data_IF_375892490507
#
_entry.id   IF_375892490507
#
_cell.length_a   1.000
_cell.length_b   1.000
_cell.length_c   1.000
_cell.angle_alpha   90.00
_cell.angle_beta   90.00
_cell.angle_gamma   90.00
#
_symmetry.space_group_name_H-M   'P 1'
#
loop_
_entity.id
_entity.type
_entity.pdbx_description
1 polymer ?
#
# COMPACT_ATOMS: atom_id res chain seq x y z
N UNK A 1 -1.31 -49.00 -17.89
CA UNK A 1 -1.19 -48.43 -16.03
C UNK A 1 -1.39 -47.29 -16.83
N UNK A 2 -1.85 -46.01 -16.25
CA UNK A 2 -1.28 -44.29 -16.01
C UNK A 2 -2.19 -43.38 -16.37
N UNK A 3 -3.74 -43.61 -16.73
CA UNK A 3 -4.78 -42.71 -17.28
C UNK A 3 -5.80 -42.59 -16.12
N UNK A 4 -5.78 -42.38 -14.87
CA UNK A 4 -7.27 -41.94 -14.03
C UNK A 4 -6.62 -41.45 -12.81
N UNK A 5 -5.91 -40.86 -12.63
CA UNK A 5 -5.75 -40.12 -11.66
C UNK A 5 -6.87 -39.15 -11.24
N UNK A 6 -7.46 -39.58 -10.05
CA UNK A 6 -8.43 -39.12 -9.82
C UNK A 6 -8.46 -37.67 -9.10
N UNK A 7 -9.62 -37.04 -9.63
CA UNK A 7 -9.67 -35.57 -9.65
C UNK A 7 -9.37 -35.02 -8.18
N UNK A 8 -9.37 -35.87 -6.97
CA UNK A 8 -9.62 -35.56 -5.80
C UNK A 8 -8.05 -35.47 -5.05
N UNK A 9 -7.25 -36.41 -5.92
CA UNK A 9 -5.43 -36.29 -5.73
C UNK A 9 -5.14 -34.88 -6.30
N UNK A 10 -6.03 -34.26 -7.48
CA UNK A 10 -5.25 -32.87 -7.63
C UNK A 10 -5.84 -32.10 -7.09
N UNK A 11 -6.79 -32.10 -6.47
CA UNK A 11 -7.14 -31.28 -4.90
C UNK A 11 -6.03 -30.97 -3.67
N UNK A 12 -5.58 -31.96 -3.47
CA UNK A 12 -4.49 -32.13 -2.61
C UNK A 12 -2.70 -31.58 -2.85
N UNK A 13 -2.70 -31.76 -4.03
CA UNK A 13 -1.54 -31.42 -4.87
C UNK A 13 -1.34 -30.28 -5.72
N UNK A 14 -2.58 -29.70 -6.14
CA UNK A 14 -3.30 -28.69 -6.93
C UNK A 14 -2.63 -27.32 -6.24
N UNK A 15 -2.39 -27.07 -4.84
CA UNK A 15 -1.77 -25.91 -4.59
C UNK A 15 -0.56 -25.04 -5.01
N UNK A 16 0.21 -25.37 -5.20
CA UNK A 16 1.63 -25.65 -6.06
C UNK A 16 1.58 -25.20 -7.03
N UNK A 17 0.61 -26.04 -8.15
CA UNK A 17 0.70 -26.11 -9.69
C UNK A 17 0.11 -24.91 -10.31
N UNK A 18 -1.27 -24.72 -9.74
CA UNK A 18 -2.10 -23.57 -10.03
C UNK A 18 -1.30 -22.41 -9.52
N UNK A 19 -0.37 -22.39 -8.73
CA UNK A 19 0.61 -21.21 -7.74
C UNK A 19 2.13 -20.55 -8.79
N UNK A 20 2.32 -21.67 -9.35
CA UNK A 20 3.82 -21.57 -10.28
C UNK A 20 3.01 -20.94 -11.55
N UNK A 21 1.98 -20.35 -11.86
CA UNK A 21 0.90 -20.31 -13.18
C UNK A 21 1.13 -18.92 -12.71
N UNK A 22 0.86 -18.18 -11.33
CA UNK A 22 0.74 -16.66 -11.33
C UNK A 22 1.88 -15.88 -10.81
N UNK A 23 3.08 -16.85 -10.02
CA UNK A 23 4.31 -15.74 -10.14
C UNK A 23 5.18 -16.38 -11.30
N UNK A 24 6.42 -15.66 -11.40
CA UNK A 24 7.92 -15.95 -11.84
C UNK A 24 8.38 -16.75 -10.67
N UNK A 25 9.58 -17.35 -11.22
CA UNK A 25 10.21 -18.10 -10.01
C UNK A 25 11.31 -17.19 -9.82
N UNK A 26 11.26 -16.58 -8.15
CA UNK A 26 12.28 -15.49 -8.39
C UNK A 26 13.54 -16.03 -8.89
N UNK A 27 14.14 -15.34 -9.38
CA UNK A 27 15.54 -15.58 -10.29
C UNK A 27 16.89 -14.47 -9.00
N UNK A 28 16.59 -13.72 -8.27
CA UNK A 28 17.25 -13.06 -7.25
C UNK A 28 18.04 -13.81 -6.10
N UNK A 29 18.95 -14.21 -5.52
CA UNK A 29 19.40 -15.07 -4.69
C UNK A 29 18.91 -13.89 -3.22
N UNK A 30 18.88 -14.63 -2.42
CA UNK A 30 18.12 -14.08 -1.00
C UNK A 30 19.38 -13.23 -0.45
N UNK A 31 19.31 -12.30 0.71
CA UNK A 31 19.87 -11.08 1.23
C UNK A 31 21.62 -12.29 1.74
N UNK A 32 21.24 -13.30 2.68
CA UNK A 32 22.51 -13.78 3.32
C UNK A 32 23.24 -14.40 2.05
N UNK A 33 23.16 -15.38 1.14
CA UNK A 33 23.62 -15.80 0.26
C UNK A 33 23.96 -14.78 -0.67
N UNK A 34 23.53 -13.55 -0.73
CA UNK A 34 24.28 -12.63 -1.76
C UNK A 34 25.20 -11.60 -0.96
N UNK A 35 25.52 -11.78 0.85
CA UNK A 35 26.26 -11.14 1.10
C UNK A 35 27.38 -12.46 2.07
N UNK A 36 27.02 -13.49 1.37
CA UNK A 36 27.77 -14.71 1.82
C UNK A 36 28.92 -14.56 0.73
N UNK A 37 28.34 -14.60 -0.45
CA UNK A 37 28.91 -14.53 -1.92
C UNK A 37 30.81 -13.33 -1.68
N UNK A 38 29.77 -12.60 -0.92
CA UNK A 38 31.37 -11.59 -1.05
C UNK A 38 32.12 -11.70 -0.06
N UNK A 39 31.80 -12.38 1.15
CA UNK A 39 33.03 -12.95 1.63
C UNK A 39 33.72 -14.09 1.70
N UNK A 40 33.64 -14.63 0.66
CA UNK A 40 34.54 -15.81 -0.06
C UNK A 40 35.61 -15.36 -1.50
N UNK A 41 35.42 -13.86 -1.87
CA UNK A 41 36.87 -13.18 -2.79
C UNK A 41 37.83 -12.78 -1.88
N UNK A 42 38.94 -13.51 -2.54
CA UNK A 42 40.31 -13.29 -1.67
C UNK A 42 40.51 -11.93 -1.62
N UNK A 43 41.37 -11.96 -0.15
CA UNK A 43 42.27 -10.64 0.28
C UNK A 43 43.48 -10.17 -0.23
N UNK A 44 43.47 -9.61 -1.44
CA UNK A 44 44.33 -9.32 -2.59
C UNK A 44 44.41 -7.62 -2.58
N UNK A 45 44.30 -6.72 -1.67
CA UNK A 45 44.58 -5.29 -1.93
C UNK A 45 43.87 -4.61 -0.58
N UNK A 46 45.04 -4.22 0.03
CA UNK A 46 44.44 -3.36 1.17
C UNK A 46 43.41 -1.84 0.66
N UNK A 47 42.06 -1.83 0.79
CA UNK A 47 41.17 -0.84 0.33
C UNK A 47 39.84 -1.72 0.94
N UNK A 48 38.98 -1.02 1.83
CA UNK A 48 37.43 -1.70 1.46
C UNK A 48 36.95 -1.44 0.78
N UNK A 49 36.68 -2.53 -0.17
CA UNK A 49 36.02 -2.49 -1.90
C UNK A 49 34.48 -1.73 -1.37
N UNK A 50 34.20 -0.98 -2.72
CA UNK A 50 33.31 -0.33 -2.52
C UNK A 50 32.03 -1.10 -2.85
N UNK A 51 30.51 -0.39 -2.03
CA UNK A 51 29.70 -1.62 -2.56
C UNK A 51 28.84 -1.40 -3.81
N UNK A 52 29.72 -0.52 -4.74
CA UNK A 52 29.28 -0.62 -6.55
C UNK A 52 30.40 -2.07 -7.07
N UNK A 53 31.48 -1.99 -6.07
CA UNK A 53 32.16 -3.37 -6.28
C UNK A 53 31.59 -4.63 -6.17
N UNK A 54 30.53 -4.57 -5.03
CA UNK A 54 30.44 -5.96 -4.03
C UNK A 54 28.88 -6.11 -4.81
N UNK A 55 28.29 -5.60 -5.53
CA UNK A 55 26.95 -5.86 -6.00
C UNK A 55 26.08 -5.93 -5.13
N UNK A 56 25.49 -5.20 -4.31
CA UNK A 56 24.59 -4.55 -3.60
C UNK A 56 23.92 -2.98 -3.93
N UNK A 57 22.59 -3.57 -3.63
CA UNK A 57 22.22 -2.03 -4.54
C UNK A 57 22.05 -0.84 -3.22
N UNK A 58 22.68 -1.09 -1.92
CA UNK A 58 23.30 -0.16 -1.07
C UNK A 58 24.11 -0.05 -0.43
N UNK A 59 24.83 1.33 0.42
CA UNK A 59 26.15 0.95 1.71
C UNK A 59 25.27 0.20 2.86
N UNK A 60 26.66 0.13 3.87
CA UNK A 60 26.28 -0.22 4.94
C UNK A 60 25.34 0.43 5.76
N UNK A 61 25.11 2.25 5.40
CA UNK A 61 23.96 2.86 6.13
C UNK A 61 22.62 2.87 5.73
N UNK A 62 22.58 1.88 4.44
CA UNK A 62 21.37 1.91 4.32
C UNK A 62 20.91 2.66 2.86
N UNK A 63 21.69 3.41 2.65
CA UNK A 63 21.94 4.82 1.53
C UNK A 63 21.93 3.69 0.26
N UNK A 64 20.68 3.91 -1.08
CA UNK A 64 20.96 3.77 -2.38
C UNK A 64 22.42 3.78 -2.68
N UNK A 65 22.97 3.26 -3.54
CA UNK A 65 24.68 3.38 -4.37
C UNK A 65 23.88 4.41 -5.32
N UNK A 66 24.90 5.04 -5.89
CA UNK A 66 25.12 5.88 -7.09
C UNK A 66 24.68 5.36 -8.50
N UNK A 67 25.11 3.69 -9.32
CA UNK A 67 24.77 3.65 -9.85
C UNK A 67 23.49 3.05 -10.28
N UNK A 68 22.87 2.57 -8.94
CA UNK A 68 21.47 1.92 -9.25
C UNK A 68 20.34 3.18 -8.82
N UNK A 69 21.00 4.17 -8.00
CA UNK A 69 20.18 5.44 -8.03
C UNK A 69 19.98 5.74 -9.31
N UNK A 70 20.98 6.38 -10.37
CA UNK A 70 21.02 6.48 -11.77
C UNK A 70 20.61 5.76 -12.56
N UNK A 71 20.23 4.55 -12.67
CA UNK A 71 19.04 3.32 -13.41
C UNK A 71 18.14 3.71 -13.10
N UNK A 72 17.65 4.09 -11.67
CA UNK A 72 16.11 4.16 -11.27
C UNK A 72 15.75 5.63 -11.57
N UNK A 73 16.51 6.39 -11.62
CA UNK A 73 16.16 7.51 -12.89
C UNK A 73 16.04 8.01 -13.53
N UNK A 74 16.44 7.56 -14.45
CA UNK A 74 16.62 7.02 -15.99
C UNK A 74 15.27 6.32 -16.11
N UNK A 75 15.28 5.17 -15.58
CA UNK A 75 13.89 4.19 -16.15
C UNK A 75 12.88 5.41 -15.53
N UNK A 76 12.41 6.23 -14.47
CA UNK A 76 11.42 6.85 -13.86
C UNK A 76 11.43 7.77 -14.75
N UNK A 77 12.26 8.66 -15.75
CA UNK A 77 12.62 9.55 -16.66
C UNK A 77 11.81 8.97 -18.20
N UNK A 78 12.26 7.47 -18.48
CA UNK A 78 11.55 6.86 -19.84
C UNK A 78 10.19 6.64 -19.56
N UNK A 79 9.70 5.80 -17.85
CA UNK A 79 8.28 5.73 -17.94
C UNK A 79 7.35 7.00 -18.00
N UNK A 80 8.05 8.18 -17.12
CA UNK A 80 6.79 9.11 -17.01
C UNK A 80 7.10 9.64 -18.01
N UNK A 81 7.63 9.51 -19.68
CA UNK A 81 7.54 10.22 -20.84
C UNK A 81 6.44 8.77 -21.01
N UNK A 82 7.15 7.69 -21.56
CA UNK A 82 5.87 6.92 -21.72
C UNK A 82 4.62 7.22 -21.62
N UNK A 83 4.38 7.12 -20.32
CA UNK A 83 2.97 7.44 -19.27
C UNK A 83 2.05 8.40 -19.93
N UNK A 84 2.87 9.99 -19.78
CA UNK A 84 2.25 11.02 -20.10
C UNK A 84 1.81 10.79 -21.48
N UNK A 85 2.23 10.44 -22.41
CA UNK A 85 1.66 10.16 -24.20
C UNK A 85 0.78 9.31 -23.84
N UNK A 86 0.74 8.41 -23.24
CA UNK A 86 -0.36 7.21 -22.79
C UNK A 86 -1.79 7.86 -22.32
N UNK A 87 -1.61 8.87 -21.80
CA UNK A 87 -2.58 9.38 -20.37
C UNK A 87 -3.11 10.47 -21.57
N UNK A 88 -3.08 10.47 -23.28
CA UNK A 88 -3.81 11.45 -23.81
C UNK A 88 -5.11 10.46 -24.40
N UNK A 89 -4.82 9.50 -24.33
CA UNK A 89 -5.80 8.27 -24.61
C UNK A 89 -6.60 7.96 -23.45
N UNK A 90 -6.34 8.46 -22.17
CA UNK A 90 -7.33 8.08 -20.53
C UNK A 90 -8.31 8.29 -20.81
N UNK A 91 -9.46 7.94 -19.94
CA UNK A 91 -10.89 8.31 -20.12
C UNK A 91 -10.65 10.09 -19.09
N UNK A 92 -10.89 10.76 -19.89
CA UNK A 92 -11.16 12.10 -19.65
C UNK A 92 -12.07 12.15 -18.31
N UNK A 93 -13.30 11.22 -17.89
CA UNK A 93 -13.83 11.59 -16.36
C UNK A 93 -13.63 10.73 -15.22
N UNK A 94 -12.57 9.72 -15.56
CA UNK A 94 -12.18 9.12 -14.35
C UNK A 94 -11.03 9.93 -14.03
N UNK A 95 -12.08 10.60 -12.60
CA UNK A 95 -11.07 11.36 -11.13
C UNK A 95 -10.82 10.48 -10.13
N UNK A 96 -10.99 9.35 -10.26
CA UNK A 96 -10.39 8.59 -9.03
C UNK A 96 -8.78 8.82 -8.66
N UNK A 97 -8.20 8.54 -7.35
CA UNK A 97 -6.91 8.18 -7.28
C UNK A 97 -6.50 6.88 -7.69
N UNK A 98 -7.21 5.86 -7.79
CA UNK A 98 -7.06 4.03 -8.40
C UNK A 98 -6.81 4.26 -9.12
N UNK A 99 -7.46 4.75 -10.26
CA UNK A 99 -7.45 4.28 -12.12
C UNK A 99 -7.52 6.02 -12.43
N UNK A 100 -7.52 6.87 -11.88
CA UNK A 100 -7.79 8.24 -12.57
C UNK A 100 -6.78 9.42 -12.53
N UNK A 101 -7.26 10.33 -12.40
CA UNK A 101 -6.63 11.65 -13.11
C UNK A 101 -5.76 12.41 -11.08
N UNK A 102 -6.22 11.73 -10.51
CA UNK A 102 -6.23 12.07 -8.68
C UNK A 102 -4.82 11.08 -8.30
N UNK A 103 -4.80 9.70 -8.96
CA UNK A 103 -3.62 9.14 -9.19
C UNK A 103 -2.47 9.78 -9.60
N UNK A 104 -2.59 10.27 -10.70
CA UNK A 104 -1.40 11.14 -11.78
C UNK A 104 -0.96 12.31 -10.32
N UNK A 105 -2.01 13.09 -9.98
CA UNK A 105 -1.95 14.03 -9.27
C UNK A 105 -1.18 13.52 -8.06
N UNK A 106 -0.70 12.28 -7.30
CA UNK A 106 -0.78 11.81 -6.45
C UNK A 106 0.73 11.46 -6.46
N UNK A 107 0.95 11.17 -7.65
CA UNK A 107 2.21 10.60 -8.52
C UNK A 107 3.54 11.92 -8.44
N UNK A 108 2.72 12.69 -8.81
CA UNK A 108 3.94 13.82 -9.05
C UNK A 108 3.81 14.77 -7.63
N UNK A 109 2.81 14.69 -6.92
CA UNK A 109 2.81 15.48 -5.75
C UNK A 109 4.59 14.21 -5.18
N UNK A 110 4.57 13.10 -4.99
CA UNK A 110 5.62 12.23 -4.67
C UNK A 110 6.92 12.43 -5.46
N UNK A 111 6.75 12.76 -6.56
CA UNK A 111 8.06 12.84 -7.46
C UNK A 111 8.84 14.70 -6.58
N UNK A 112 7.51 14.94 -6.29
CA UNK A 112 7.97 16.76 -6.11
C UNK A 112 8.45 16.44 -4.28
N UNK A 113 7.86 15.19 -3.49
CA UNK A 113 9.02 15.12 -2.37
C UNK A 113 10.19 14.66 -2.02
N UNK A 114 10.81 13.70 -3.20
CA UNK A 114 11.62 12.90 -3.51
C UNK A 114 12.78 14.17 -4.31
N UNK A 115 12.56 14.71 -4.99
CA UNK A 115 13.47 15.43 -5.79
C UNK A 115 13.20 17.18 -5.42
N UNK A 116 12.48 17.20 -4.32
CA UNK A 116 11.83 18.57 -4.39
C UNK A 116 12.14 20.18 -5.40
N UNK A 117 11.90 19.19 -6.86
CA UNK A 117 11.51 19.70 -8.15
C UNK A 117 10.33 20.38 -8.29
N UNK A 118 9.53 21.68 -8.11
CA UNK A 118 8.88 22.80 -8.50
C UNK A 118 7.87 22.41 -9.37
N UNK A 119 8.43 22.00 -10.04
CA UNK A 119 7.74 21.27 -11.88
C UNK A 119 6.66 20.38 -11.35
N UNK A 120 7.25 19.36 -10.71
CA UNK A 120 6.24 18.34 -10.88
C UNK A 120 5.46 18.70 -9.57
N UNK A 121 5.39 19.75 -8.72
CA UNK A 121 4.46 20.24 -7.68
C UNK A 121 3.37 20.87 -8.74
N UNK A 122 4.17 21.55 -9.27
CA UNK A 122 2.91 22.57 -10.85
C UNK A 122 2.12 21.65 -11.63
N UNK A 123 2.88 20.69 -12.38
CA UNK A 123 2.12 19.38 -12.79
C UNK A 123 1.14 18.27 -11.95
N UNK A 124 1.37 18.75 -10.54
CA UNK A 124 0.37 18.15 -9.47
C UNK A 124 -0.83 19.02 -9.73
N UNK A 125 -0.52 20.03 -9.40
CA UNK A 125 -1.50 21.17 -9.44
C UNK A 125 -2.53 21.24 -11.11
N UNK A 126 -1.83 20.96 -12.08
CA UNK A 126 -2.87 20.80 -13.05
C UNK A 126 -4.04 19.77 -12.97
N UNK A 127 -3.36 18.64 -12.92
CA UNK A 127 -4.01 17.34 -12.88
C UNK A 127 -5.19 17.83 -11.63
N UNK A 128 -4.70 18.27 -10.17
CA UNK A 128 -5.77 18.55 -9.06
C UNK A 128 -7.04 19.35 -9.88
N UNK A 129 -6.66 20.93 -10.69
CA UNK A 129 -7.58 21.85 -10.93
C UNK A 129 -8.13 20.75 -12.28
N UNK A 130 -7.71 19.73 -12.74
CA UNK A 130 -8.67 19.03 -13.42
C UNK A 130 -9.99 18.08 -12.99
N UNK A 131 -9.32 17.66 -11.58
CA UNK A 131 -9.98 16.97 -11.23
C UNK A 131 -11.21 17.69 -10.31
N UNK A 132 -10.71 18.45 -9.46
CA UNK A 132 -11.93 19.63 -8.55
C UNK A 132 -12.94 20.06 -9.73
N UNK A 133 -12.63 20.20 -10.57
CA UNK A 133 -13.97 20.70 -11.65
C UNK A 133 -14.90 19.72 -12.19
N UNK A 134 -14.55 18.41 -11.64
CA UNK A 134 -15.19 16.95 -12.24
C UNK A 134 -15.68 16.10 -11.47
N UNK A 135 -15.69 16.58 -10.12
CA UNK A 135 -16.52 15.42 -8.77
C UNK A 135 -18.13 15.71 -9.36
N UNK A 136 -18.63 14.43 -8.97
CA UNK A 136 -19.61 14.12 -9.50
C UNK A 136 -20.55 13.15 -8.05
N UNK A 137 -19.59 13.35 -7.20
CA UNK A 137 -20.71 12.83 -5.88
C UNK A 137 -21.01 11.82 -5.91
N UNK A 138 -20.57 10.69 -6.86
CA UNK A 138 -21.23 9.45 -6.84
C UNK A 138 -20.89 8.49 -5.59
N UNK A 139 -19.45 8.44 -5.29
CA UNK A 139 -18.20 8.13 -4.30
C UNK A 139 -17.72 8.76 -3.12
N UNK A 140 -17.50 8.30 -2.24
CA UNK A 140 -16.67 9.19 -1.06
C UNK A 140 -15.39 8.57 -0.28
N UNK A 141 -14.89 7.57 -1.24
CA UNK A 141 -13.27 7.16 -0.60
C UNK A 141 -12.42 8.44 -1.47
N UNK A 142 -11.08 7.68 -0.83
CA UNK A 142 -9.84 8.92 -1.13
C UNK A 142 -9.84 8.04 -2.46
N UNK A 143 -9.74 6.58 -2.67
CA UNK A 143 -9.30 6.12 -3.28
C UNK A 143 -10.36 5.93 -5.16
N UNK A 144 -11.63 5.84 -4.68
CA UNK A 144 -12.73 5.49 -5.65
C UNK A 144 -13.88 6.67 -5.92
N UNK A 145 -13.56 7.83 -4.85
CA UNK A 145 -14.12 8.66 -4.62
C UNK A 145 -14.43 10.49 -4.56
N UNK A 146 -14.81 11.41 -3.93
CA UNK A 146 -14.87 13.03 -4.36
C UNK A 146 -13.63 13.30 -3.34
N UNK A 147 -13.30 12.22 -2.31
CA UNK A 147 -12.27 12.46 -1.13
C UNK A 147 -11.22 12.66 -1.44
N UNK A 148 -10.97 12.10 -2.67
CA UNK A 148 -9.38 11.86 -3.17
C UNK A 148 -9.31 13.39 -3.92
N UNK A 149 -9.91 13.26 -4.69
CA UNK A 149 -9.85 14.86 -5.71
C UNK A 149 -9.29 15.74 -4.58
N UNK A 150 -10.20 16.04 -3.35
CA UNK A 150 -10.64 16.97 -2.34
C UNK A 150 -9.24 17.07 -1.51
N UNK A 151 -8.97 15.86 -0.93
CA UNK A 151 -8.00 15.62 0.12
C UNK A 151 -6.31 15.74 -0.97
N UNK A 152 -6.40 15.43 -1.74
CA UNK A 152 -5.16 15.71 -2.52
C UNK A 152 -5.18 17.13 -3.05
N UNK A 153 -6.29 17.84 -3.70
CA UNK A 153 -6.38 19.04 -3.94
C UNK A 153 -6.01 20.02 -2.75
N UNK A 154 -6.52 20.18 -1.20
CA UNK A 154 -6.29 20.11 -0.39
C UNK A 154 -4.37 20.63 0.52
N UNK A 155 -3.66 19.57 -0.06
CA UNK A 155 -2.23 19.19 0.39
C UNK A 155 -1.66 19.96 -1.05
N UNK A 156 -1.93 19.81 -1.88
CA UNK A 156 -1.13 20.57 -3.09
C UNK A 156 -1.40 22.02 -2.65
N UNK A 157 -2.81 22.66 -2.62
CA UNK A 157 -3.06 23.94 -2.58
C UNK A 157 -2.09 24.45 -1.25
N UNK A 158 -2.27 23.65 -0.66
CA UNK A 158 -1.58 24.66 0.53
C UNK A 158 -0.11 23.85 0.59
N UNK A 159 0.48 23.27 -0.21
CA UNK A 159 2.32 23.14 -0.37
C UNK A 159 2.73 24.52 -1.06
N UNK A 160 1.43 25.24 -1.95
CA UNK A 160 1.76 26.00 -2.74
C UNK A 160 1.32 27.14 -2.21
N UNK A 161 1.03 26.89 -0.70
CA UNK A 161 0.96 28.03 -0.28
C UNK A 161 -0.50 29.12 -0.39
N UNK A 162 -1.49 28.44 -0.90
CA UNK A 162 -2.68 28.83 -1.82
C UNK A 162 -3.66 28.48 -0.07
N UNK A 163 -3.69 28.77 0.67
CA UNK A 163 -4.56 28.19 1.78
C UNK A 163 -6.34 28.71 1.74
N UNK A 164 -6.49 29.76 0.79
CA UNK A 164 -8.12 29.86 0.52
C UNK A 164 -8.67 28.47 0.07
N UNK A 165 -7.73 28.25 -1.20
CA UNK A 165 -8.46 27.27 -2.08
C UNK A 165 -7.84 25.52 -1.31
N UNK A 166 -6.93 25.14 0.17
CA UNK A 166 -6.79 24.78 0.37
C UNK A 166 -7.97 24.47 1.58
N UNK A 167 -8.06 25.27 1.95
CA UNK A 167 -9.66 25.71 3.28
C UNK A 167 -10.60 25.08 2.55
N UNK A 168 -10.79 25.64 1.31
CA UNK A 168 -11.73 25.33 0.10
C UNK A 168 -12.70 23.76 0.18
N UNK A 169 -11.17 23.01 -0.01
CA UNK A 169 -10.88 21.38 -0.32
C UNK A 169 -11.29 20.90 0.81
N UNK A 170 -11.14 21.41 2.27
CA UNK A 170 -11.18 20.47 3.24
C UNK A 170 -12.75 21.14 3.75
N UNK A 171 -13.31 22.44 3.58
CA UNK A 171 -14.92 22.60 3.28
C UNK A 171 -15.69 21.23 3.01
N UNK A 172 -15.21 21.42 1.36
CA UNK A 172 -16.20 20.24 0.38
C UNK A 172 -15.45 19.25 1.45
N UNK A 173 -14.52 18.27 1.37
CA UNK A 173 -14.35 17.15 1.85
C UNK A 173 -15.00 16.52 3.04
N UNK A 174 -15.19 17.48 4.11
CA UNK A 174 -16.19 17.78 5.00
C UNK A 174 -17.57 17.70 5.46
N UNK A 175 -17.83 17.75 3.78
CA UNK A 175 -19.44 18.01 3.49
C UNK A 175 -19.48 17.02 3.18
N UNK A 176 -18.85 16.00 2.63
CA UNK A 176 -19.23 14.57 2.51
C UNK A 176 -19.67 13.57 3.48
N UNK A 177 -19.31 14.41 4.82
CA UNK A 177 -19.46 13.30 5.98
C UNK A 177 -20.95 12.96 6.57
N UNK A 178 -21.56 13.93 6.09
CA UNK A 178 -23.61 13.63 6.16
C UNK A 178 -23.78 12.32 5.73
N UNK A 179 -22.88 11.81 4.67
CA UNK A 179 -23.61 10.11 3.71
C UNK A 179 -22.91 9.31 4.29
N UNK A 180 -21.42 9.72 4.98
CA UNK A 180 -20.63 8.45 5.83
C UNK A 180 -21.31 7.82 6.74
N UNK A 181 -21.71 9.28 7.74
CA UNK A 181 -21.75 8.79 9.63
C UNK A 181 -24.03 8.45 9.40
N UNK A 182 -24.10 8.38 8.36
CA UNK A 182 -25.69 8.18 8.32
C UNK A 182 -26.11 6.99 8.93
N UNK A 183 -27.01 6.29 9.35
CA UNK A 183 -27.18 5.41 9.94
C UNK A 183 -27.87 4.04 9.08
N UNK A 184 -28.95 4.99 8.20
CA UNK A 184 -29.21 4.29 7.18
C UNK A 184 -28.52 4.16 6.12
N UNK A 185 -27.54 4.25 5.58
CA UNK A 185 -26.48 4.17 4.66
C UNK A 185 -26.08 2.97 4.58
N UNK A 186 -26.38 2.44 3.37
CA UNK A 186 -25.70 0.81 2.93
C UNK A 186 -24.19 1.11 2.44
N UNK A 187 -23.37 2.24 2.72
CA UNK A 187 -22.34 2.56 2.59
C UNK A 187 -21.26 1.37 3.49
N UNK A 188 -20.79 0.43 2.71
CA UNK A 188 -19.50 -0.16 3.37
C UNK A 188 -18.34 0.08 4.23
N UNK A 189 -17.49 -0.54 4.71
CA UNK A 189 -16.45 0.25 5.65
C UNK A 189 -15.56 0.24 5.17
N UNK A 190 -14.92 -0.60 4.06
CA UNK A 190 -13.78 -1.25 3.45
C UNK A 190 -12.78 0.36 2.87
N UNK A 191 -11.62 -0.11 2.05
CA UNK A 191 -11.09 0.96 2.13
C UNK A 191 -11.06 1.81 0.45
N UNK A 192 -11.88 0.58 -0.28
CA UNK A 192 -11.91 1.38 -2.03
C UNK A 192 -13.28 2.35 -2.09
N UNK A 193 -14.45 1.44 -1.23
CA UNK A 193 -15.97 2.51 -1.57
C UNK A 193 -16.49 2.66 0.05
N UNK A 194 -15.77 2.48 1.15
CA UNK A 194 -16.23 2.42 2.45
C UNK A 194 -15.36 3.57 2.96
N UNK A 195 -16.62 3.43 4.22
CA UNK A 195 -16.06 4.64 5.68
C UNK A 195 -14.04 4.38 5.97
N UNK A 196 -13.74 3.19 6.00
CA UNK A 196 -12.06 3.55 6.01
C UNK A 196 -11.67 4.07 5.13
N UNK A 197 -11.96 4.72 3.84
CA UNK A 197 -11.29 4.72 2.92
C UNK A 197 -11.21 6.08 2.91
N UNK A 198 -12.68 6.66 3.68
CA UNK A 198 -12.83 8.35 3.76
C UNK A 198 -12.26 8.42 4.86
N UNK A 199 -12.59 7.98 6.06
CA UNK A 199 -11.42 8.04 6.81
C UNK A 199 -10.01 8.53 6.78
N UNK A 200 -9.35 7.85 5.80
CA UNK A 200 -8.13 7.87 5.19
C UNK A 200 -7.70 9.25 4.65
N UNK A 201 -9.03 9.81 3.80
CA UNK A 201 -8.60 11.22 3.28
C UNK A 201 -8.48 11.62 4.55
N UNK A 202 -9.31 12.19 5.66
CA UNK A 202 -9.52 13.08 6.51
C UNK A 202 -8.07 12.92 7.33
N UNK A 203 -7.71 11.68 7.74
CA UNK A 203 -6.25 11.51 8.03
C UNK A 203 -5.11 11.81 7.08
N UNK A 204 -5.12 11.53 6.03
CA UNK A 204 -4.36 12.28 4.95
C UNK A 204 -4.09 13.64 5.35
N UNK A 205 -5.14 14.43 5.04
CA UNK A 205 -4.68 15.95 4.65
C UNK A 205 -4.72 16.68 6.20
N UNK A 206 -4.80 15.47 7.81
CA UNK A 206 -4.35 15.85 9.11
C UNK A 206 -2.75 15.85 8.70
N UNK A 207 -2.04 14.62 8.59
CA UNK A 207 -0.76 13.98 7.90
C UNK A 207 -0.08 15.30 7.65
N UNK A 208 -0.12 15.64 5.92
CA UNK A 208 0.33 16.23 5.21
C UNK A 208 0.47 17.88 5.34
N UNK A 209 -0.70 18.50 6.55
CA UNK A 209 -0.97 19.45 6.21
C UNK A 209 0.14 20.24 7.71
N UNK A 210 -1.00 19.16 9.12
CA UNK A 210 -0.96 19.22 9.95
C UNK A 210 -1.71 19.33 11.45
N UNK A 211 -1.77 18.50 12.24
CA UNK A 211 -2.44 17.74 13.14
C UNK A 211 -3.34 19.22 13.43
N UNK A 212 -4.54 19.08 12.82
CA UNK A 212 -5.98 19.70 13.14
C UNK A 212 -6.54 20.45 12.10
N UNK A 213 -5.80 20.37 10.91
CA UNK A 213 -6.35 20.66 9.28
C UNK A 213 -7.88 20.37 9.31
N UNK A 214 -8.19 19.41 9.96
CA UNK A 214 -9.39 18.32 9.91
C UNK A 214 -9.81 18.04 11.43
N UNK A 215 -11.14 18.71 12.33
CA UNK A 215 -11.01 18.63 13.21
C UNK A 215 -11.15 17.15 13.90
N UNK A 216 -11.14 16.81 15.10
CA UNK A 216 -10.96 15.69 15.60
C UNK A 216 -12.48 14.62 15.60
N UNK A 217 -13.37 15.91 15.99
CA UNK A 217 -14.82 15.22 16.07
C UNK A 217 -15.06 14.75 14.72
N UNK A 218 -14.67 14.76 13.28
CA UNK A 218 -15.17 14.26 12.58
C UNK A 218 -14.36 12.98 12.28
N UNK A 219 -13.46 13.09 12.43
CA UNK A 219 -12.92 12.02 12.54
C UNK A 219 -13.60 11.38 13.72
N UNK A 220 -13.86 11.13 14.71
CA UNK A 220 -14.58 10.54 15.70
C UNK A 220 -15.64 10.17 15.04
N UNK A 221 -16.42 10.77 14.36
CA UNK A 221 -17.75 10.63 13.89
C UNK A 221 -17.63 8.94 13.27
N UNK A 222 -16.50 9.20 12.17
CA UNK A 222 -16.40 7.92 11.06
C UNK A 222 -15.99 6.70 11.71
N UNK A 223 -15.09 6.99 12.93
CA UNK A 223 -14.71 5.59 13.76
C UNK A 223 -15.39 4.83 14.50
N UNK A 224 -16.70 5.72 14.84
CA UNK A 224 -17.69 5.26 15.91
C UNK A 224 -18.46 4.76 14.75
N UNK A 225 -18.82 4.92 13.70
CA UNK A 225 -19.31 4.66 12.37
C UNK A 225 -18.87 3.11 11.71
N UNK A 226 -17.33 3.07 12.18
CA UNK A 226 -16.86 1.89 11.37
C UNK A 226 -16.90 0.73 12.82
N UNK A 227 -16.85 1.45 14.30
CA UNK A 227 -16.95 0.54 14.85
C UNK A 227 -18.21 -0.43 15.62
N UNK A 228 -19.44 0.67 15.10
CA UNK A 228 -20.57 0.21 15.21
C UNK A 228 -20.91 -0.74 14.47
N UNK A 229 -21.03 -0.51 12.82
CA UNK A 229 -21.32 -1.29 12.55
C UNK A 229 -20.46 -3.17 12.16
N UNK A 230 -19.25 -2.75 12.55
CA UNK A 230 -18.48 -3.87 13.06
C UNK A 230 -18.97 -4.62 13.51
N UNK A 231 -19.80 -4.33 15.00
CA UNK A 231 -20.30 -4.59 16.04
C UNK A 231 -21.54 -5.46 15.89
N UNK A 232 -22.28 -5.16 15.18
CA UNK A 232 -23.78 -5.19 14.46
C UNK A 232 -23.45 -6.34 13.84
N UNK A 233 -22.69 -6.40 12.30
CA UNK A 233 -21.97 -7.63 11.96
C UNK A 233 -21.69 -9.00 12.50
N UNK A 234 -20.86 -8.38 13.31
CA UNK A 234 -20.35 -9.68 14.47
C UNK A 234 -21.70 -9.89 15.27
N UNK A 235 -22.64 -9.40 15.72
CA UNK A 235 -23.17 -9.96 16.41
C UNK A 235 -24.59 -10.78 15.48
N UNK A 236 -24.97 -10.56 14.28
CA UNK A 236 -25.46 -10.96 13.34
C UNK A 236 -24.87 -12.29 13.18
N UNK A 237 -23.60 -12.32 12.47
CA UNK A 237 -23.20 -13.67 12.48
C UNK A 237 -23.01 -14.43 13.65
N UNK A 238 -23.17 -14.27 14.35
CA UNK A 238 -22.82 -15.10 16.11
C UNK A 238 -21.45 -15.40 16.32
N UNK A 239 -20.45 -14.23 16.16
CA UNK A 239 -19.04 -13.76 16.07
C UNK A 239 -18.62 -13.21 17.21
N UNK A 240 -19.20 -12.67 17.66
CA UNK A 240 -19.09 -11.83 19.04
C UNK A 240 -17.90 -11.98 19.90
N UNK A 241 -17.94 -13.44 20.47
CA UNK A 241 -16.60 -14.07 21.49
C UNK A 241 -15.27 -14.12 20.87
N UNK A 242 -15.28 -14.14 19.38
CA UNK A 242 -14.17 -14.43 18.81
C UNK A 242 -13.67 -13.25 17.54
N UNK A 243 -14.75 -12.61 17.40
CA UNK A 243 -13.89 -11.70 16.45
C UNK A 243 -15.11 -10.34 16.79
N UNK A 244 -14.81 -9.34 17.87
CA UNK A 244 -15.87 -8.09 18.08
C UNK A 244 -16.18 -7.44 17.15
N UNK A 245 -15.52 -7.17 15.91
CA UNK A 245 -15.93 -6.71 15.13
C UNK A 245 -15.58 -7.17 13.69
N UNK A 246 -16.42 -7.23 12.95
CA UNK A 246 -16.58 -7.99 12.07
C UNK A 246 -17.00 -7.08 10.45
N UNK A 247 -16.21 -7.90 9.60
CA UNK A 247 -17.14 -6.51 7.75
C UNK A 247 -17.30 -7.67 7.19
N UNK A 248 -18.03 -6.97 6.07
CA UNK A 248 -18.60 -7.46 4.84
C UNK A 248 -18.52 -7.01 3.64
N UNK A 249 -18.07 -7.09 2.78
CA UNK A 249 -18.49 -6.17 1.26
C UNK A 249 -18.98 -6.83 -0.07
N UNK A 250 -19.74 -6.98 -0.65
CA UNK A 250 -20.32 -7.80 -1.57
C UNK A 250 -20.91 -9.20 -1.19
N UNK A 251 -21.36 -9.24 0.30
CA UNK A 251 -21.64 -11.12 1.11
C UNK A 251 -20.46 -11.38 0.47
N UNK A 252 -19.07 -11.20 1.15
CA UNK A 252 -17.97 -11.53 1.13
C UNK A 252 -17.30 -10.90 2.45
N UNK A 253 -17.28 -11.48 3.56
CA UNK A 253 -16.14 -11.65 4.58
C UNK A 253 -14.70 -11.40 4.07
N UNK A 254 -14.00 -10.17 3.44
CA UNK A 254 -12.82 -10.30 2.85
C UNK A 254 -11.64 -9.97 3.81
N UNK A 255 -10.92 -10.64 3.84
CA UNK A 255 -9.72 -10.22 4.70
C UNK A 255 -8.37 -9.59 4.83
N UNK A 256 -7.81 -9.52 2.81
CA UNK A 256 -6.95 -8.28 2.37
C UNK A 256 -7.58 -6.52 2.74
N UNK A 257 -6.36 -6.12 2.36
CA UNK A 257 -6.36 -4.57 2.44
C UNK A 257 -7.48 -3.19 2.00
N UNK A 258 -7.34 -3.89 0.70
CA UNK A 258 -8.22 -3.74 -0.37
C UNK A 258 -9.84 -3.49 0.33
N UNK A 259 -10.35 -4.15 0.23
CA UNK A 259 -11.91 -4.81 0.38
C UNK A 259 -12.11 -5.90 2.25
N UNK A 260 -11.03 -5.59 2.88
CA UNK A 260 -11.52 -6.44 3.77
C UNK A 260 -10.91 -5.82 5.03
N UNK A 261 -11.21 -6.90 6.04
CA UNK A 261 -10.70 -6.85 7.58
C UNK A 261 -9.48 -5.82 7.61
N UNK A 262 -8.34 -6.63 7.29
CA UNK A 262 -6.67 -5.58 7.39
C UNK A 262 -6.43 -4.41 7.16
N UNK A 263 -7.79 -3.76 5.64
CA UNK A 263 -7.31 -2.89 5.38
C UNK A 263 -8.25 -1.43 7.04
N UNK A 264 -9.66 -1.98 7.21
CA UNK A 264 -10.34 -1.51 8.37
C UNK A 264 -9.40 -1.02 10.02
N UNK A 265 -9.12 -2.80 10.08
CA UNK A 265 -7.94 -2.56 11.30
C UNK A 265 -6.73 -1.70 11.02
N UNK A 266 -6.28 -2.10 10.21
CA UNK A 266 -4.97 -0.99 10.08
C UNK A 266 -5.58 0.34 10.00
N UNK A 267 -6.38 1.40 9.72
CA UNK A 267 -7.37 2.51 9.83
C UNK A 267 -7.62 2.51 11.01
N UNK A 268 -7.75 1.61 11.81
CA UNK A 268 -8.59 1.82 13.01
C UNK A 268 -7.25 2.37 14.22
N UNK A 269 -5.97 1.44 13.82
CA UNK A 269 -5.14 1.46 14.64
C UNK A 269 -4.46 2.46 13.99
N UNK A 270 -4.12 3.57 13.21
CA UNK A 270 -3.45 4.88 12.81
C UNK A 270 -3.85 5.77 14.60
N UNK A 271 -2.87 6.42 14.60
CA UNK A 271 -2.69 6.71 15.62
C UNK A 271 -3.63 8.43 15.60
N UNK A 272 -3.58 8.82 14.25
CA UNK A 272 -4.34 9.94 14.21
C UNK A 272 -5.74 9.88 13.70
N UNK A 273 -5.93 8.70 13.90
CA UNK A 273 -8.09 7.95 14.08
C UNK A 273 -8.03 7.90 15.77
N UNK A 274 -7.17 8.22 16.95
CA UNK A 274 -7.66 8.42 17.80
C UNK A 274 -8.28 7.38 18.82
N UNK A 275 -8.44 6.28 18.25
CA UNK A 275 -9.15 5.36 18.96
C UNK A 275 -8.66 4.92 20.47
N UNK A 276 -9.49 5.16 21.47
CA UNK A 276 -9.32 4.99 22.94
C UNK A 276 -8.75 3.30 22.81
N UNK A 277 -7.70 3.58 24.28
CA UNK A 277 -7.03 2.07 24.23
C UNK A 277 -8.33 0.94 25.08
N UNK A 278 -9.54 1.31 25.18
CA UNK A 278 -10.39 0.05 25.34
C UNK A 278 -11.02 -0.37 24.75
N UNK A 279 -11.14 -0.23 23.15
CA UNK A 279 -11.79 -0.17 22.08
C UNK A 279 -10.77 -0.72 21.09
N UNK A 280 -9.21 -0.24 21.66
CA UNK A 280 -8.16 -0.71 20.64
C UNK A 280 -7.88 -2.38 21.58
N UNK A 281 -8.01 -2.34 21.91
CA UNK A 281 -7.53 -4.09 23.46
C UNK A 281 -9.04 -4.64 23.36
N UNK A 282 -9.70 -4.09 23.60
CA UNK A 282 -10.62 -5.17 23.87
C UNK A 282 -11.79 -5.54 22.53
N UNK A 283 -11.59 -4.88 20.98
CA UNK A 283 -12.35 -5.05 20.02
C UNK A 283 -11.53 -4.81 18.99
N UNK A 284 -10.55 -4.31 18.97
CA UNK A 284 -9.95 -4.47 17.49
C UNK A 284 -8.83 -5.18 17.44
N UNK A 285 -7.66 -5.75 19.01
CA UNK A 285 -6.98 -6.53 19.00
C UNK A 285 -7.15 -8.36 18.81
N UNK A 286 -8.86 -8.56 19.50
CA UNK A 286 -9.44 -10.15 18.71
C UNK A 286 -9.73 -10.46 17.90
N UNK A 287 -10.14 -9.05 17.29
CA UNK A 287 -10.43 -8.97 16.01
C UNK A 287 -9.16 -9.84 14.72
N UNK A 288 -8.10 -8.85 14.94
CA UNK A 288 -6.86 -9.06 14.70
C UNK A 288 -6.56 -10.61 14.69
N UNK A 289 -6.26 -10.87 15.55
CA UNK A 289 -6.17 -12.72 16.55
C UNK A 289 -7.33 -13.32 15.81
N UNK A 290 -8.19 -13.28 15.14
CA UNK A 290 -8.82 -13.93 14.66
C UNK A 290 -8.94 -13.94 13.23
N UNK A 291 -8.78 -12.63 12.87
CA UNK A 291 -8.22 -12.65 11.29
C UNK A 291 -6.50 -13.71 10.66
N UNK A 292 -5.82 -13.04 11.77
CA UNK A 292 -4.63 -13.92 11.83
C UNK A 292 -4.22 -15.28 12.07
N UNK A 293 -5.15 -15.97 12.41
CA UNK A 293 -5.50 -17.44 12.93
C UNK A 293 -6.10 -18.05 11.11
N UNK A 294 -6.49 -17.30 10.51
CA UNK A 294 -6.65 -17.82 8.78
C UNK A 294 -5.76 -17.28 8.01
N UNK A 295 -4.59 -17.49 8.27
CA UNK A 295 -3.25 -17.89 7.44
C UNK A 295 -3.62 -19.43 7.16
N UNK A 296 -3.02 -19.52 5.74
CA UNK A 296 -2.61 -20.99 4.99
C UNK A 296 -1.29 -21.38 5.68
N UNK A 297 -1.26 -22.32 5.20
CA UNK A 297 0.03 -23.16 5.85
C UNK A 297 1.06 -22.80 5.03
N UNK A 298 0.67 -21.76 3.78
CA UNK A 298 2.40 -21.30 2.82
C UNK A 298 2.23 -20.06 3.77
N UNK A 299 1.64 -19.71 4.75
CA UNK A 299 1.57 -18.39 5.48
C UNK A 299 1.08 -16.91 4.79
N UNK A 300 0.52 -17.46 3.13
CA UNK A 300 -0.29 -16.40 2.85
C UNK A 300 -1.63 -16.66 3.35
N UNK A 301 -2.52 -15.30 3.13
CA UNK A 301 -4.05 -15.18 3.72
C UNK A 301 -4.97 -15.55 2.27
N UNK A 302 -6.09 -15.69 2.82
CA UNK A 302 -7.32 -15.85 1.92
C UNK A 302 -7.58 -14.86 1.42
N UNK A 303 -7.99 -14.81 0.48
CA UNK A 303 -9.32 -13.36 -0.06
C UNK A 303 -10.07 -12.82 0.62
N UNK A 304 -10.64 -14.12 1.08
CA UNK A 304 -12.16 -13.72 2.24
C UNK A 304 -12.06 -15.09 3.18
N UNK A 305 -12.86 -14.99 4.17
CA UNK A 305 -13.08 -15.97 5.34
C UNK A 305 -13.66 -17.47 4.50
N UNK A 306 -14.45 -17.26 3.65
CA UNK A 306 -15.16 -18.88 2.91
C UNK A 306 -14.14 -19.26 1.46
N UNK A 307 -13.22 -18.43 1.42
CA UNK A 307 -11.80 -19.00 0.52
C UNK A 307 -11.01 -19.83 0.62
N UNK A 308 -10.66 -20.88 0.55
CA UNK A 308 -10.30 -21.80 0.52
C UNK A 308 -8.76 -22.34 -0.25
N UNK A 309 -8.59 -21.03 -1.70
CA UNK A 309 -7.61 -21.50 -2.20
C UNK A 309 -6.51 -20.44 -2.05
N UNK A 310 -5.61 -20.58 -1.65
CA UNK A 310 -4.68 -20.23 -1.58
C UNK A 310 -3.85 -19.84 -2.63
N UNK A 311 -4.10 -18.53 -3.44
CA UNK A 311 -3.95 -17.90 -5.04
C UNK A 311 -3.22 -16.51 -4.95
N UNK A 312 -3.82 -15.40 -4.43
CA UNK A 312 -3.62 -14.09 -4.63
C UNK A 312 -2.64 -13.34 -3.53
N UNK A 313 -1.13 -13.02 -4.28
CA UNK A 313 -0.33 -12.81 -3.63
C UNK A 313 -0.05 -11.06 -3.83
N UNK A 314 -1.52 -10.27 -3.60
CA UNK A 314 -1.84 -8.84 -3.67
C UNK A 314 -1.89 -8.07 -2.28
N UNK A 315 -1.21 -6.67 -2.70
CA UNK A 315 -2.02 -6.09 -1.85
C UNK A 315 -3.47 -5.74 -0.99
N UNK A 316 -4.41 -5.74 -2.54
CA UNK A 316 -5.59 -5.99 -2.32
C UNK A 316 -6.68 -7.40 -1.78
N UNK A 317 -5.78 -8.19 -1.96
CA UNK A 317 -5.44 -9.77 -1.24
C UNK A 317 -4.40 -10.95 -1.28
N UNK A 318 -4.35 -11.35 -0.26
CA UNK A 318 -3.23 -12.14 0.47
C UNK A 318 -2.23 -10.98 1.34
N UNK A 319 -1.03 -12.09 1.75
CA UNK A 319 0.22 -11.30 2.33
C UNK A 319 0.55 -10.03 1.88
N UNK A 320 0.62 -9.40 1.43
CA UNK A 320 1.32 -8.26 0.96
C UNK A 320 -0.26 -7.04 1.32
N UNK A 321 -0.84 -7.79 1.91
CA UNK A 321 -1.84 -6.33 1.90
C UNK A 321 -2.19 -6.47 3.51
N UNK A 322 -2.03 -8.08 4.03
CA UNK A 322 -2.09 -8.54 5.53
C UNK A 322 -0.67 -7.86 6.25
N UNK A 323 0.29 -8.00 5.49
CA UNK A 323 1.38 -7.75 6.19
C UNK A 323 1.67 -5.67 7.40
N UNK A 324 0.81 -4.89 6.17
CA UNK A 324 0.59 -3.81 6.76
C UNK A 324 -0.34 -3.84 8.13
N UNK A 325 -1.34 -4.70 8.35
CA UNK A 325 -2.37 -4.30 10.02
C UNK A 325 -1.20 -5.37 10.80
N UNK A 326 -0.68 -5.93 10.63
CA UNK A 326 0.62 -6.79 11.57
C UNK A 326 1.33 -6.37 11.89
N UNK A 327 2.54 -5.62 11.10
CA UNK A 327 3.34 -4.40 11.56
C UNK A 327 2.47 -3.32 12.81
N UNK A 328 1.48 -2.85 12.23
CA UNK A 328 0.65 -2.01 12.69
C UNK A 328 0.44 -2.64 14.30
N UNK A 329 -0.18 -3.77 14.53
CA UNK A 329 -0.59 -4.47 15.32
C UNK A 329 0.62 -4.34 16.21
N UNK A 330 1.55 -4.81 15.84
CA UNK A 330 2.80 -5.03 16.69
C UNK A 330 3.35 -3.72 17.10
N UNK A 331 3.13 -2.43 16.08
CA UNK A 331 3.74 -1.46 17.12
C UNK A 331 2.71 -0.70 17.92
N UNK A 332 1.33 -0.88 17.64
CA UNK A 332 0.07 -0.68 18.81
C UNK A 332 0.10 -1.13 20.01
N UNK A 333 -0.01 -2.95 19.95
CA UNK A 333 0.37 -3.63 20.99
C UNK A 333 1.42 -4.32 21.77
N UNK A 334 2.34 -4.22 20.76
CA UNK A 334 3.44 -4.55 21.36
C UNK A 334 3.95 -6.32 21.37
N UNK A 335 3.27 -6.66 20.79
CA UNK A 335 3.75 -8.24 20.95
C UNK A 335 4.28 -8.69 19.53
N UNK A 336 4.92 -9.81 19.81
CA UNK A 336 5.93 -10.25 19.11
C UNK A 336 5.50 -11.26 17.91
N UNK A 337 4.29 -11.17 18.28
CA UNK A 337 3.66 -12.68 17.57
C UNK A 337 2.90 -11.84 16.47
N UNK A 338 2.89 -10.40 16.20
CA UNK A 338 2.62 -9.74 15.05
C UNK A 338 3.62 -9.37 14.06
N UNK A 339 4.47 -9.27 14.47
CA UNK A 339 5.67 -9.39 13.74
C UNK A 339 6.03 -10.36 12.93
N UNK A 340 6.03 -11.49 14.01
CA UNK A 340 6.75 -12.96 13.39
C UNK A 340 5.51 -13.68 12.21
N UNK A 341 4.46 -12.96 12.47
CA UNK A 341 3.50 -13.28 11.05
C UNK A 341 3.38 -12.67 10.47
N UNK A 342 4.02 -11.08 10.01
CA UNK A 342 4.41 -10.01 9.67
C UNK A 342 6.21 -10.77 8.68
N UNK A 343 7.44 -11.18 9.27
CA UNK A 343 8.16 -11.76 8.68
C UNK A 343 7.55 -12.95 8.08
N UNK A 344 6.57 -13.52 8.45
CA UNK A 344 6.31 -14.93 7.44
C UNK A 344 5.52 -14.91 6.06
N UNK A 345 4.90 -13.49 6.20
CA UNK A 345 4.65 -12.37 4.99
C UNK A 345 5.47 -12.27 4.21
N UNK A 346 6.46 -11.56 4.93
CA UNK A 346 7.49 -10.94 3.51
C UNK A 346 8.28 -12.71 2.89
N UNK A 347 8.11 -13.34 3.90
CA UNK A 347 8.81 -14.76 2.81
C UNK A 347 8.38 -15.67 1.83
N UNK A 348 6.51 -15.04 2.05
CA UNK A 348 5.56 -15.58 1.02
C UNK A 348 5.86 -14.69 -0.05
N UNK A 349 5.92 -13.03 0.16
CA UNK A 349 6.36 -11.91 -0.82
C UNK A 349 7.36 -12.26 -1.52
N UNK A 350 8.32 -12.88 -1.03
CA UNK A 350 10.04 -13.11 -1.57
C UNK A 350 9.67 -14.12 -2.54
N UNK A 351 9.19 -15.38 -2.10
CA UNK A 351 8.94 -16.11 -3.18
C UNK A 351 7.48 -15.98 -4.13
N UNK A 352 6.81 -15.49 -4.06
CA UNK A 352 5.58 -15.84 -4.74
C UNK A 352 5.45 -14.09 -5.16
N UNK A 353 6.25 -13.24 -5.22
CA UNK A 353 6.04 -11.79 -5.31
C UNK A 353 6.01 -11.02 -6.60
N UNK A 354 6.86 -11.51 -7.89
CA UNK A 354 7.12 -11.53 -8.69
C UNK A 354 6.20 -11.56 -9.86
N UNK A 355 4.20 -10.98 -9.70
CA UNK A 355 3.64 -11.39 -10.51
C UNK A 355 3.68 -11.46 -11.85
N UNK A 356 3.09 -12.05 -12.87
CA UNK A 356 2.82 -12.26 -14.10
C UNK A 356 1.70 -11.31 -14.30
N UNK A 357 0.54 -11.33 -13.47
CA UNK A 357 -0.56 -9.95 -13.51
C UNK A 357 0.47 -8.69 -14.02
N UNK A 358 1.29 -7.83 -13.64
CA UNK A 358 1.96 -7.22 -14.47
C UNK A 358 2.81 -6.58 -12.85
N UNK A 359 2.77 -5.00 -12.72
CA UNK A 359 3.85 -4.38 -12.54
C UNK A 359 3.36 -3.26 -11.04
N UNK A 360 1.76 -2.81 -11.46
CA UNK A 360 1.03 -2.11 -10.85
C UNK A 360 1.36 -2.54 -8.73
N UNK A 361 0.95 -1.06 -8.18
CA UNK A 361 0.44 -1.27 -7.26
C UNK A 361 -0.53 -1.96 -6.36
N UNK A 362 -1.76 -2.23 -7.03
CA UNK A 362 -2.71 -2.84 -6.21
C UNK A 362 -2.66 -4.55 -5.98
N UNK A 363 -1.86 -5.24 -7.27
CA UNK A 363 -1.83 -6.47 -7.36
C UNK A 363 -0.57 -6.89 -8.56
N UNK A 364 0.46 -6.03 -8.11
CA UNK A 364 1.84 -6.28 -9.10
C UNK A 364 3.03 -6.08 -8.25
N UNK A 365 3.95 -6.49 -9.20
CA UNK A 365 5.43 -6.52 -8.52
C UNK A 365 5.88 -5.24 -7.23
N UNK A 366 5.32 -4.32 -7.74
CA UNK A 366 5.40 -2.46 -7.17
C UNK A 366 5.00 -2.64 -6.10
N UNK A 367 3.73 -3.40 -5.83
CA UNK A 367 3.08 -2.96 -4.58
C UNK A 367 3.01 -4.17 -3.50
N UNK A 368 3.66 -5.25 -4.22
CA UNK A 368 4.38 -6.46 -3.14
C UNK A 368 5.64 -5.76 -2.61
N UNK A 369 6.33 -5.07 -3.20
CA UNK A 369 8.11 -4.49 -3.24
C UNK A 369 8.04 -3.50 -1.80
N UNK A 370 6.59 -2.75 -1.77
CA UNK A 370 6.41 -1.91 -0.09
C UNK A 370 6.29 -2.57 0.79
N UNK A 371 6.22 -3.99 0.42
CA UNK A 371 5.57 -5.14 1.92
C UNK A 371 6.69 -5.07 2.51
N UNK A 372 8.43 -4.59 1.98
CA UNK A 372 9.36 -4.81 2.46
C UNK A 372 10.06 -3.48 2.97
N UNK A 373 9.87 -2.57 2.34
CA UNK A 373 10.02 -1.62 2.86
C UNK A 373 9.51 -0.96 4.01
N UNK A 374 7.75 -1.38 3.96
CA UNK A 374 7.17 -1.11 5.46
C UNK A 374 7.99 -1.81 6.24
N UNK A 375 8.45 -3.12 6.26
CA UNK A 375 8.74 -3.99 7.27
C UNK A 375 10.71 -3.93 7.92
N UNK A 376 11.21 -2.97 6.72
CA UNK A 376 12.59 -2.67 6.96
C UNK A 376 12.73 -1.43 8.06
N UNK A 377 11.25 -0.82 7.67
CA UNK A 377 10.86 0.89 8.37
C UNK A 377 10.85 0.26 10.39
N UNK A 378 10.05 -1.19 10.04
CA UNK A 378 10.34 -1.28 11.68
C UNK A 378 11.53 -2.07 12.08
N UNK A 379 11.58 -2.93 11.73
CA UNK A 379 13.27 -3.90 12.18
C UNK A 379 14.37 -3.27 11.88
N UNK A 380 14.87 -2.46 10.89
CA UNK A 380 15.42 -1.89 10.31
C UNK A 380 17.25 -3.15 9.86
N UNK A 381 16.17 -4.09 9.30
CA UNK A 381 16.95 -5.60 8.79
C UNK A 381 16.81 -5.29 7.24
N UNK A 382 18.41 -5.21 7.47
CA UNK A 382 18.85 -4.90 5.46
C UNK A 382 18.26 -5.73 4.80
N UNK A 383 18.02 -7.27 5.30
CA UNK A 383 17.38 -7.88 4.09
C UNK A 383 16.07 -7.36 3.44
N UNK A 384 15.52 -6.94 4.14
CA UNK A 384 14.15 -6.51 3.60
C UNK A 384 14.25 -4.97 2.74
N UNK A 385 15.32 -4.24 2.71
CA UNK A 385 16.05 -3.26 2.06
C UNK A 385 16.54 -3.97 0.29
N UNK A 386 17.06 -5.08 0.68
CA UNK A 386 17.48 -5.78 -0.47
C UNK A 386 16.61 -6.57 -1.54
N UNK A 387 15.64 -7.50 -0.69
CA UNK A 387 13.84 -7.68 -1.36
C UNK A 387 13.42 -6.74 -2.01
N UNK A 388 13.47 -5.85 -1.40
CA UNK A 388 12.77 -4.09 -1.83
C UNK A 388 13.42 -3.73 -3.21
N UNK A 389 15.03 -4.08 -2.84
CA UNK A 389 15.66 -3.33 -4.22
C UNK A 389 15.76 -4.15 -5.48
N UNK A 390 15.62 -5.71 -5.03
CA UNK A 390 15.54 -6.58 -6.17
C UNK A 390 14.25 -6.78 -6.67
N UNK A 391 13.24 -6.14 -6.05
CA UNK A 391 11.68 -6.22 -6.73
C UNK A 391 11.98 -4.60 -7.42
N UNK A 392 12.36 -3.77 -7.31
CA UNK A 392 12.82 -2.41 -8.12
C UNK A 392 13.64 -2.77 -9.43
N UNK A 393 14.26 -3.82 -9.18
CA UNK A 393 15.34 -4.20 -10.05
C UNK A 393 14.40 -5.25 -11.60
N UNK A 394 13.62 -5.52 -10.55
CA UNK A 394 12.80 -6.55 -11.70
C UNK A 394 11.78 -5.65 -12.54
N UNK A 395 11.44 -4.31 -11.79
CA UNK A 395 10.59 -3.42 -12.81
C UNK A 395 11.33 -2.29 -12.83
N UNK A 396 12.73 -2.60 -12.98
CA UNK A 396 13.35 -1.80 -13.82
C UNK A 396 13.33 -2.42 -15.57
N UNK A 397 12.80 -3.74 -15.69
CA UNK A 397 12.51 -4.39 -16.33
C UNK A 397 10.90 -4.16 -17.20
N UNK A 398 10.81 -3.08 -16.96
CA UNK A 398 8.83 -3.08 -16.86
C UNK A 398 8.87 -3.01 -18.64
N UNK A 399 7.63 -4.50 -18.88
CA UNK A 399 7.54 -4.67 -20.00
C UNK A 399 8.48 -5.83 -20.64
N UNK A 400 9.62 -6.26 -20.05
CA UNK A 400 10.33 -7.42 -20.88
C UNK A 400 9.78 -8.76 -20.50
N UNK A 401 8.94 -9.42 -19.79
CA UNK A 401 8.24 -10.67 -18.51
C UNK A 401 7.31 -10.96 -19.20
N UNK A 402 7.11 -10.11 -20.41
CA UNK A 402 5.72 -11.18 -20.89
C UNK A 402 4.34 -11.00 -20.20
N UNK A 403 4.40 -9.69 -19.00
CA UNK A 403 3.18 -9.77 -18.12
C UNK A 403 1.91 -8.70 -19.26
N UNK A 404 0.81 -9.55 -18.44
CA UNK A 404 -0.19 -8.70 -19.25
C UNK A 404 -0.27 -7.01 -18.57
N UNK A 405 -0.99 -5.93 -20.08
CA UNK A 405 -2.02 -5.12 -19.92
C UNK A 405 -2.68 -5.11 -18.84
N UNK A 406 -2.10 -4.16 -18.05
CA UNK A 406 -3.50 -3.77 -17.27
C UNK A 406 -4.58 -2.77 -18.20
N UNK A 407 -5.72 -2.67 -17.75
CA UNK A 407 -7.36 -2.48 -17.62
C UNK A 407 -7.05 -0.64 -17.83
N UNK A 408 -6.17 -0.23 -16.88
CA UNK A 408 -5.66 1.21 -17.03
C UNK A 408 -4.34 1.47 -16.78
N UNK A 409 -3.47 1.18 -18.27
CA UNK A 409 -2.13 0.80 -18.54
C UNK A 409 -1.19 2.06 -17.33
N UNK A 410 -1.68 3.27 -17.62
CA UNK A 410 -1.24 4.53 -16.78
C UNK A 410 -1.79 4.68 -15.48
N UNK A 411 -2.57 3.93 -15.34
CA UNK A 411 -2.71 5.16 -13.53
C UNK A 411 -2.00 4.31 -12.47
N UNK A 412 -2.27 4.88 -11.28
CA UNK A 412 -1.75 4.54 -10.12
C UNK A 412 -2.04 3.27 -9.18
N UNK A 413 -2.60 2.67 -9.55
CA UNK A 413 -3.03 1.67 -8.56
C UNK A 413 -2.70 -0.09 -9.68
N UNK A 414 -2.87 0.09 -11.11
CA UNK A 414 -3.00 -0.84 -11.90
C UNK A 414 -2.11 -0.66 -12.65
N UNK A 415 -1.14 0.87 -13.08
CA UNK A 415 -0.93 0.89 -14.50
C UNK A 415 0.30 1.52 -13.77
N UNK A 416 1.38 1.97 -14.73
CA UNK A 416 3.11 2.77 -15.03
C UNK A 416 3.19 3.86 -13.93
N UNK A 417 2.42 4.35 -13.59
CA UNK A 417 2.33 5.56 -12.39
C UNK A 417 2.47 5.05 -11.02
N UNK A 418 1.94 3.74 -10.75
CA UNK A 418 2.49 2.87 -9.76
C UNK A 418 3.80 2.29 -9.48
N UNK A 419 4.23 2.26 -10.92
CA UNK A 419 5.88 1.30 -11.08
C UNK A 419 6.21 2.36 -10.66
N UNK A 420 6.43 4.10 -10.92
CA UNK A 420 7.20 4.90 -11.48
C UNK A 420 7.09 5.56 -9.87
N UNK A 421 6.08 4.99 -9.29
CA UNK A 421 5.81 5.76 -7.52
C UNK A 421 6.97 5.12 -6.54
N UNK A 422 6.84 3.46 -7.04
CA UNK A 422 6.83 2.45 -6.26
C UNK A 422 8.67 3.03 -6.10
N UNK A 423 8.99 2.68 -7.70
CA UNK A 423 10.90 3.30 -8.33
C UNK A 423 11.18 4.73 -7.10
N UNK A 424 10.50 5.34 -7.30
CA UNK A 424 10.97 6.65 -6.55
C UNK A 424 10.82 6.46 -5.28
N UNK A 425 10.13 6.22 -4.37
CA UNK A 425 10.19 5.63 -2.97
C UNK A 425 11.10 4.82 -2.87
N UNK A 426 12.03 4.26 -3.69
CA UNK A 426 13.39 3.13 -3.80
C UNK A 426 14.58 4.22 -3.53
N UNK A 427 14.72 5.46 -4.14
CA UNK A 427 15.49 6.50 -3.81
C UNK A 427 15.15 7.37 -2.43
N UNK A 428 15.01 6.76 -1.64
CA UNK A 428 14.56 7.32 -0.13
C UNK A 428 13.57 6.51 0.87
N UNK A 429 14.35 5.10 0.81
CA UNK A 429 13.69 4.14 1.60
C UNK A 429 13.07 4.21 2.75
N UNK A 430 13.71 5.04 3.53
CA UNK A 430 13.05 5.49 5.27
C UNK A 430 12.15 6.77 5.26
N UNK A 431 11.49 7.37 3.84
CA UNK A 431 10.19 8.23 3.78
C UNK A 431 9.33 7.09 2.69
N UNK A 432 9.91 6.12 2.57
CA UNK A 432 8.87 5.43 1.66
C UNK A 432 7.79 5.09 2.06
N UNK A 433 6.28 5.17 1.29
CA UNK A 433 4.91 5.10 2.15
C UNK A 433 3.78 4.22 0.98
N UNK A 434 3.67 3.30 1.02
CA UNK A 434 2.49 2.81 0.03
C UNK A 434 1.49 3.85 0.04
N UNK A 435 1.17 4.04 -1.16
CA UNK A 435 0.45 5.16 -1.64
C UNK A 435 -1.08 5.09 -1.37
N UNK A 436 -1.11 5.95 -0.80
CA UNK A 436 -3.23 5.97 -0.80
C UNK A 436 -3.45 4.90 0.43
N UNK A 437 -2.96 4.44 1.08
CA UNK A 437 -2.60 3.70 2.26
C UNK A 437 -2.01 4.10 3.72
N UNK A 438 -0.73 4.15 3.48
CA UNK A 438 0.27 4.48 4.73
C UNK A 438 0.36 5.48 4.82
N UNK A 439 0.30 6.42 6.22
CA UNK A 439 0.26 7.40 6.89
C UNK A 439 1.97 7.67 7.24
N UNK A 440 1.70 9.04 7.17
CA UNK A 440 3.49 9.47 7.93
C UNK A 440 3.51 9.13 9.57
N UNK A 441 4.43 8.89 9.94
CA UNK A 441 4.58 9.04 11.81
C UNK A 441 4.66 10.67 11.81
N UNK A 442 4.42 11.33 12.33
CA UNK A 442 4.32 12.78 13.06
C UNK A 442 5.55 13.07 13.67
N UNK A 443 6.24 12.17 13.95
CA UNK A 443 7.73 12.50 14.41
C UNK A 443 8.94 12.20 13.74
N UNK A 444 9.04 11.66 12.61
CA UNK A 444 10.26 11.40 12.00
C UNK A 444 10.28 12.77 10.28
N UNK A 445 9.06 13.83 10.34
CA UNK A 445 8.99 15.08 9.91
C UNK A 445 10.11 16.58 10.32
N UNK A 446 10.17 16.17 11.36
CA UNK A 446 11.02 16.82 12.45
C UNK A 446 12.30 16.61 11.91
N UNK A 447 13.18 15.49 11.52
CA UNK A 447 14.78 15.57 11.35
C UNK A 447 14.58 15.69 9.70
N UNK A 448 13.98 15.44 8.86
CA UNK A 448 14.14 15.63 7.55
C UNK A 448 13.79 17.03 7.36
N UNK A 449 13.21 17.49 7.77
CA UNK A 449 13.30 19.28 7.76
C UNK A 449 14.07 19.93 8.23
N UNK A 450 14.69 19.53 8.83
CA UNK A 450 16.05 20.02 9.59
C UNK A 450 17.27 19.80 9.11
N UNK A 451 17.56 18.95 8.01
CA UNK A 451 18.57 18.71 7.54
C UNK A 451 19.00 19.09 5.80
N UNK A 452 17.91 19.70 5.45
CA UNK A 452 17.78 20.36 4.41
C UNK A 452 17.83 21.87 4.02
#
# INVERSE_FOLDING_TARGET
>A
MGETMSRRLKLQLGGDADMEDRAFPNPFPDYEAAAERQAEEPPCSRTPLSPEELGLPFHSDGKIINNFTRRIQTKIKDLLQQMEEGLKTADPHDCSAYTGWTGIALLYLQLYRVTCDQSYLLRSLDYVKRTLRNLNGRRVTFLCGDAGPLAVGAVVYHKLKSDCESQECITKLLQLQRTIVCRDSDLPDELLYGRAGYLYALLYVNTEIGPGAVCESAIKEVVNAIIESGKALSKEEKKVERCPLLYQWHRKQYVGAAHGMAGIYYMLMQPAAKVDQETLTEMVKPSIDYMRHKRFRSGNYPSSLSNETDRLVHWCHGAPGVIHVLMQAHKVFKEEKYLKDAVECSDVIWQRGLLRKGYGICHGTAGNGYSFLSLYHITQDKKYLYRACKFAEWCLEYGAHGCRIPDRPYSLFEGMAGTIHFLSDILAPEASRFPAFELSSSQRDTKVQKDY
#
